data_IF_670811303987
#
_entry.id   IF_670811303987
#
_cell.length_a   1.000
_cell.length_b   1.000
_cell.length_c   1.000
_cell.angle_alpha   90.00
_cell.angle_beta   90.00
_cell.angle_gamma   90.00
#
_symmetry.space_group_name_H-M   'P 1'
#
loop_
_entity.id
_entity.type
_entity.pdbx_description
1 polymer ?
#
# COMPACT_ATOMS: atom_id res chain seq x y z
N UNK A 1 1.65 14.27 11.19
CA UNK A 1 1.88 12.70 11.21
C UNK A 1 0.18 12.29 11.65
N UNK A 2 -0.54 12.89 12.28
CA UNK A 2 -2.03 11.91 12.87
C UNK A 2 -3.37 12.24 11.52
N UNK A 3 -2.86 13.95 11.07
CA UNK A 3 -3.53 13.38 9.80
C UNK A 3 -3.43 12.86 8.56
N UNK A 4 -2.16 12.59 8.40
CA UNK A 4 -1.76 11.96 7.08
C UNK A 4 -1.88 10.09 7.53
N UNK A 5 -1.92 10.16 9.07
CA UNK A 5 -2.27 8.37 9.51
C UNK A 5 -4.10 8.42 8.89
N UNK A 6 -5.14 9.36 9.20
CA UNK A 6 -5.99 9.42 9.59
C UNK A 6 -6.36 9.21 7.88
N UNK A 7 -6.22 9.96 6.87
CA UNK A 7 -6.47 10.29 5.69
C UNK A 7 -6.06 8.61 4.96
N UNK A 8 -4.86 8.14 5.22
CA UNK A 8 -4.16 6.87 4.97
C UNK A 8 -5.83 5.14 5.30
N UNK A 9 -6.35 5.97 6.56
CA UNK A 9 -7.07 4.46 7.00
C UNK A 9 -8.96 4.79 6.47
N UNK A 10 -9.13 5.83 6.69
CA UNK A 10 -10.49 6.37 6.70
C UNK A 10 -10.72 6.96 5.52
N UNK A 11 -11.57 6.88 4.66
CA UNK A 11 -11.87 7.68 3.49
C UNK A 11 -12.62 9.23 4.40
N UNK A 12 -12.83 10.14 2.64
CA UNK A 12 -13.30 11.56 3.18
C UNK A 12 -14.51 11.19 2.22
N UNK A 13 -15.47 11.96 2.76
CA UNK A 13 -17.19 12.84 1.98
C UNK A 13 -16.98 13.46 1.27
N UNK A 14 -15.09 14.17 0.99
CA UNK A 14 -15.44 15.37 0.13
C UNK A 14 -14.74 14.32 -1.13
N UNK A 15 -15.64 15.17 -2.69
CA UNK A 15 -15.54 15.02 -3.77
C UNK A 15 -13.69 15.55 -3.99
N UNK A 16 -12.93 14.51 -4.68
CA UNK A 16 -11.37 14.64 -4.56
C UNK A 16 -11.86 15.55 -5.94
N UNK A 17 -10.47 16.77 -5.68
CA UNK A 17 -10.64 17.98 -7.38
C UNK A 17 -9.85 17.53 -8.50
N UNK A 18 -8.45 16.39 -8.21
CA UNK A 18 -8.13 15.31 -8.91
C UNK A 18 -7.30 14.47 -8.96
N UNK A 19 -7.46 13.34 -8.89
CA UNK A 19 -6.80 12.20 -9.20
C UNK A 19 -4.83 12.11 -9.53
N UNK A 20 -4.05 11.74 -8.60
CA UNK A 20 -3.03 11.87 -9.27
C UNK A 20 -2.70 10.53 -10.38
N UNK A 21 -1.96 10.46 -11.48
CA UNK A 21 -2.11 9.69 -12.44
C UNK A 21 -1.32 8.29 -11.89
N UNK A 22 -0.51 8.75 -11.11
CA UNK A 22 0.04 7.50 -10.13
C UNK A 22 -0.71 6.72 -9.59
N UNK A 23 -2.03 7.41 -8.65
CA UNK A 23 -3.14 6.85 -7.50
C UNK A 23 -4.12 5.96 -8.78
N UNK A 24 -4.32 6.54 -9.73
CA UNK A 24 -5.16 6.31 -10.77
C UNK A 24 -4.90 4.87 -11.41
N UNK A 25 -3.23 4.54 -11.76
CA UNK A 25 -2.85 3.82 -12.37
C UNK A 25 -2.65 2.59 -11.23
N UNK A 26 -2.34 2.95 -9.94
CA UNK A 26 -2.50 1.69 -8.86
C UNK A 26 -3.70 1.34 -9.11
N UNK A 27 -4.45 1.99 -8.88
CA UNK A 27 -6.23 1.76 -8.34
C UNK A 27 -6.36 0.71 -9.35
N UNK A 28 -6.26 1.51 -10.55
CA UNK A 28 -6.72 0.61 -11.94
C UNK A 28 -6.32 -0.66 -12.19
N UNK A 29 -4.97 -0.94 -12.10
CA UNK A 29 -4.39 -1.97 -11.61
C UNK A 29 -4.83 -3.48 -10.35
N UNK A 30 -5.35 -3.01 -9.83
CA UNK A 30 -5.86 -3.30 -8.50
C UNK A 30 -7.28 -3.95 -8.92
N UNK A 31 -8.27 -3.09 -9.12
CA UNK A 31 -9.23 -2.80 -9.91
C UNK A 31 -9.43 -4.38 -10.36
N UNK A 32 -8.80 -4.29 -11.53
CA UNK A 32 -8.30 -5.31 -12.69
C UNK A 32 -8.04 -6.95 -12.37
N UNK A 33 -6.88 -6.69 -11.19
CA UNK A 33 -6.41 -7.65 -10.41
C UNK A 33 -7.82 -8.57 -9.33
N UNK A 34 -8.63 -7.45 -8.73
CA UNK A 34 -9.68 -7.97 -8.13
C UNK A 34 -10.87 -8.64 -9.11
N UNK A 35 -11.29 -8.50 -10.26
CA UNK A 35 -12.16 -8.62 -11.31
C UNK A 35 -11.55 -10.23 -11.59
N UNK A 36 -9.87 -9.99 -11.85
CA UNK A 36 -9.40 -11.41 -12.20
C UNK A 36 -9.54 -12.43 -12.11
N UNK A 37 -9.42 -12.27 -10.36
CA UNK A 37 -9.26 -13.30 -8.88
C UNK A 37 -10.08 -13.48 -8.43
N UNK A 38 -10.60 -14.07 -7.21
CA UNK A 38 -11.65 -14.63 -6.29
C UNK A 38 -11.61 -13.23 -5.29
N UNK A 39 -11.27 -12.01 -5.67
CA UNK A 39 -10.44 -10.86 -4.47
C UNK A 39 -9.35 -11.12 -4.30
N UNK A 40 -8.87 -10.27 -3.35
CA UNK A 40 -7.35 -9.33 -3.43
C UNK A 40 -6.68 -10.51 -2.21
N UNK A 41 -5.37 -10.78 -2.39
CA UNK A 41 -4.56 -11.04 -0.71
C UNK A 41 -4.53 -9.84 -0.09
N UNK A 42 -4.19 -10.41 1.27
CA UNK A 42 -3.90 -9.11 2.06
C UNK A 42 -3.05 -7.93 2.02
N UNK A 43 -2.15 -8.08 0.95
CA UNK A 43 -0.91 -7.00 0.96
C UNK A 43 -1.72 -6.42 -0.25
N UNK A 44 -2.18 -6.48 -1.10
CA UNK A 44 -3.17 -6.12 -2.37
C UNK A 44 -4.17 -5.28 -2.19
N UNK A 45 -5.38 -5.59 -1.09
CA UNK A 45 -6.23 -5.30 -0.58
C UNK A 45 -6.21 -4.14 0.61
N UNK A 46 -5.16 -4.42 1.46
CA UNK A 46 -4.78 -3.33 2.17
C UNK A 46 -3.86 -2.26 0.76
N UNK A 47 -3.09 -2.21 0.01
CA UNK A 47 -2.78 -1.16 -0.75
C UNK A 47 -3.91 -0.47 -1.49
N UNK A 48 -5.10 -1.67 -2.24
CA UNK A 48 -5.98 -1.05 -2.42
C UNK A 48 -6.91 0.41 -1.54
N UNK A 49 -7.26 -0.02 -0.46
CA UNK A 49 -7.75 0.36 0.79
C UNK A 49 -7.48 1.59 0.99
N UNK A 50 -6.22 1.42 1.17
CA UNK A 50 -5.04 3.12 1.49
C UNK A 50 -4.97 3.74 0.50
N UNK A 51 -5.32 3.24 -0.73
CA UNK A 51 -4.99 4.47 -2.22
C UNK A 51 -6.24 4.84 -2.33
N UNK A 52 -7.07 4.21 -2.17
CA UNK A 52 -8.61 4.74 -2.16
C UNK A 52 -9.29 6.08 -0.88
N UNK A 53 -8.23 5.28 0.66
CA UNK A 53 -8.58 6.77 1.35
C UNK A 53 -7.84 8.14 0.87
N UNK A 54 -6.62 7.72 0.38
CA UNK A 54 -5.36 8.78 -0.05
C UNK A 54 -6.09 9.93 -0.89
N UNK A 55 -6.88 8.97 -2.19
CA UNK A 55 -7.37 10.14 -3.41
C UNK A 55 -8.74 10.15 -2.94
N UNK A 56 -9.17 10.07 -1.93
CA UNK A 56 -10.33 11.06 -1.35
C UNK A 56 -10.32 11.88 -0.99
N UNK A 57 -8.94 12.41 -0.26
CA UNK A 57 -7.93 13.14 0.83
C UNK A 57 -7.57 13.81 -0.45
N UNK A 58 -7.31 13.55 -1.45
CA UNK A 58 -6.49 14.58 -2.93
C UNK A 58 -5.55 15.20 -2.28
N UNK A 59 -4.77 13.47 -2.30
CA UNK A 59 -3.42 13.49 -1.25
C UNK A 59 -2.31 12.90 -2.94
N UNK A 60 -1.53 13.85 -2.90
CA UNK A 60 -0.78 13.66 -4.88
C UNK A 60 1.04 13.66 -4.10
N UNK A 61 0.71 13.13 -2.96
CA UNK A 61 2.25 12.57 -2.60
C UNK A 61 2.76 10.87 -2.78
N UNK A 62 2.40 10.11 -3.92
CA UNK A 62 2.87 8.84 -4.69
C UNK A 62 3.81 9.09 -5.79
N UNK A 63 4.67 8.66 -5.44
CA UNK A 63 6.31 8.75 -6.00
C UNK A 63 5.81 7.60 -7.49
N UNK A 64 6.30 7.96 -8.59
CA UNK A 64 5.79 7.28 -9.89
C UNK A 64 6.88 6.02 -9.18
N UNK A 65 8.15 5.31 -9.05
CA UNK A 65 8.51 4.29 -8.89
C UNK A 65 8.13 3.51 -7.21
N UNK A 66 7.53 3.99 -6.97
CA UNK A 66 6.63 3.54 -5.89
C UNK A 66 5.42 2.96 -6.16
N UNK A 67 4.50 3.88 -6.61
CA UNK A 67 3.60 3.21 -7.17
C UNK A 67 3.87 2.21 -8.49
N UNK A 68 4.57 1.99 -9.11
CA UNK A 68 5.56 0.81 -9.53
C UNK A 68 5.76 -0.08 -9.14
N UNK A 69 6.11 0.19 -7.83
CA UNK A 69 6.81 -1.09 -6.88
C UNK A 69 5.29 -1.86 -6.51
N UNK A 70 4.52 -0.78 -5.90
CA UNK A 70 3.34 -1.47 -5.51
C UNK A 70 2.66 -2.34 -6.62
N UNK A 71 2.32 -1.82 -7.78
CA UNK A 71 1.77 -2.89 -8.88
C UNK A 71 2.66 -4.07 -9.37
N UNK A 72 3.34 -3.59 -8.87
CA UNK A 72 4.87 -5.48 -9.06
C UNK A 72 4.66 -6.40 -8.04
N UNK A 73 4.80 -5.62 -6.58
CA UNK A 73 4.51 -6.33 -5.58
C UNK A 73 2.97 -6.97 -5.31
N UNK A 74 1.80 -6.14 -5.59
CA UNK A 74 0.50 -6.45 -5.33
C UNK A 74 0.51 -8.03 -6.83
N UNK A 75 0.96 -7.82 -7.45
CA UNK A 75 0.93 -8.93 -8.98
C UNK A 75 1.67 -10.00 -8.51
N UNK A 76 2.84 -9.91 -8.06
CA UNK A 76 3.50 -10.97 -7.13
C UNK A 76 3.07 -11.72 -6.20
N UNK A 77 2.72 -11.10 -5.05
CA UNK A 77 1.58 -11.78 -4.18
C UNK A 77 0.40 -12.13 -4.96
N UNK A 78 -0.75 -12.04 -5.39
CA UNK A 78 -1.60 -12.17 -5.90
C UNK A 78 -1.28 -13.95 -6.98
N UNK A 79 -0.08 -13.78 -7.85
CA UNK A 79 0.30 -14.88 -8.16
C UNK A 79 1.13 -15.78 -7.17
N UNK A 80 1.22 -15.42 -6.61
CA UNK A 80 2.09 -16.57 -5.21
C UNK A 80 3.38 -16.50 -5.16
N UNK A 81 3.85 -15.32 -6.04
CA UNK A 81 5.62 -15.38 -5.44
C UNK A 81 5.75 -15.40 -4.91
N UNK A 82 5.53 -14.33 -4.31
CA UNK A 82 6.10 -14.02 -3.47
C UNK A 82 4.93 -13.79 -1.54
N UNK A 83 5.34 -13.87 -0.33
CA UNK A 83 4.53 -13.61 0.61
C UNK A 83 3.89 -12.43 0.96
N UNK A 84 2.43 -11.92 1.28
CA UNK A 84 2.03 -10.70 1.74
C UNK A 84 3.03 -10.03 2.97
N UNK A 85 3.89 -10.82 3.56
CA UNK A 85 4.92 -10.26 4.75
C UNK A 85 6.26 -9.63 4.08
N UNK A 86 6.48 -10.55 3.01
CA UNK A 86 7.42 -9.83 2.08
C UNK A 86 7.33 -8.73 1.32
N UNK A 87 5.82 -8.59 0.72
CA UNK A 87 5.58 -7.74 0.24
C UNK A 87 5.72 -6.13 0.59
N UNK A 88 4.59 -6.31 2.17
CA UNK A 88 4.22 -5.51 3.31
C UNK A 88 6.10 -5.16 3.40
N UNK A 89 7.23 -5.76 4.04
CA UNK A 89 8.45 -5.50 4.28
C UNK A 89 9.11 -4.80 3.14
N UNK A 90 9.22 -5.25 2.21
CA UNK A 90 9.62 -4.82 1.02
C UNK A 90 9.26 -3.20 0.45
N UNK A 91 7.58 -3.27 0.92
CA UNK A 91 7.56 -1.88 0.49
C UNK A 91 8.01 -0.99 1.95
N UNK A 92 8.11 -0.84 2.81
CA UNK A 92 7.92 -0.77 4.21
C UNK A 92 9.63 -0.25 3.90
N UNK A 93 10.56 -0.93 3.34
CA UNK A 93 12.26 -0.48 2.96
C UNK A 93 12.07 0.77 1.96
N UNK A 94 11.18 0.68 0.98
CA UNK A 94 11.02 1.65 -0.18
C UNK A 94 10.33 2.77 0.38
N UNK A 95 9.87 2.74 1.10
CA UNK A 95 9.03 4.35 2.64
C UNK A 95 10.33 4.62 2.95
N UNK A 96 10.98 4.06 3.71
CA UNK A 96 12.45 4.04 4.06
C UNK A 96 13.45 5.40 3.80
N UNK A 97 13.22 4.80 2.33
CA UNK A 97 14.39 5.65 1.50
C UNK A 97 13.65 6.85 1.40
N UNK A 98 12.25 6.88 0.84
CA UNK A 98 11.86 8.28 0.84
C UNK A 98 11.88 9.43 2.15
N UNK A 99 12.01 8.76 3.55
CA UNK A 99 12.38 9.69 4.43
C UNK A 99 13.33 10.18 4.03
N UNK A 100 14.75 9.34 3.77
CA UNK A 100 15.89 9.69 3.64
C UNK A 100 16.02 11.09 2.35
N UNK A 101 14.85 10.89 1.33
CA UNK A 101 15.13 11.80 0.42
C UNK A 101 14.05 13.37 0.40
N UNK A 102 13.10 12.91 1.89
CA UNK A 102 12.27 13.79 1.44
C UNK A 102 12.88 15.36 1.72
N UNK A 103 12.58 16.53 1.13
CA UNK A 103 12.89 17.71 0.89
C UNK A 103 11.90 18.32 1.56
N UNK A 104 10.88 18.13 2.69
CA UNK A 104 9.74 18.59 3.00
C UNK A 104 9.54 17.87 4.52
N UNK A 105 9.22 18.55 5.26
CA UNK A 105 8.41 18.11 7.13
C UNK A 105 7.15 17.07 6.72
N UNK A 106 6.23 17.73 6.04
CA UNK A 106 5.26 16.90 4.70
C UNK A 106 5.73 15.95 4.51
N UNK A 107 6.34 15.67 3.40
CA UNK A 107 6.91 14.36 2.59
C UNK A 107 7.66 13.48 3.46
N UNK A 108 8.19 13.83 4.42
CA UNK A 108 9.25 13.08 5.63
C UNK A 108 7.84 12.62 6.69
N UNK A 109 7.15 13.53 6.94
CA UNK A 109 5.74 12.01 7.59
C UNK A 109 5.08 11.17 6.98
N UNK A 110 4.83 11.72 5.63
CA UNK A 110 3.83 10.95 4.86
C UNK A 110 4.82 9.38 4.51
N UNK A 111 6.27 9.64 4.15
CA UNK A 111 6.78 8.91 4.10
C UNK A 111 7.34 7.93 5.48
N UNK A 112 7.22 8.21 6.15
CA UNK A 112 7.29 7.22 7.82
C UNK A 112 5.86 7.07 7.73
N UNK A 113 4.49 7.44 7.76
CA UNK A 113 3.88 6.86 8.18
C UNK A 113 3.36 5.55 6.85
N UNK A 114 4.06 5.57 5.43
CA UNK A 114 4.26 4.66 4.63
C UNK A 114 4.80 3.33 5.17
N UNK A 115 6.15 3.64 5.51
CA UNK A 115 7.30 2.72 6.23
C UNK A 115 6.43 1.80 7.83
N UNK A 116 5.73 2.32 8.88
CA UNK A 116 5.40 2.11 9.51
C UNK A 116 4.22 1.04 9.21
N UNK A 117 3.09 1.89 8.33
CA UNK A 117 1.94 1.08 8.05
C UNK A 117 2.17 -0.15 7.35
N UNK A 118 3.18 -0.30 6.24
CA UNK A 118 3.94 -1.46 5.87
C UNK A 118 4.62 -2.37 6.52
N UNK A 119 5.55 -1.77 7.58
CA UNK A 119 6.07 -2.54 8.58
C UNK A 119 4.54 -3.64 9.27
N UNK A 120 3.87 -2.75 10.35
CA UNK A 120 2.96 -3.21 10.67
C UNK A 120 2.26 -4.52 10.09
N UNK A 121 2.07 -3.94 8.88
CA UNK A 121 1.17 -5.07 8.05
C UNK A 121 2.32 -6.23 8.11
N UNK A 122 3.76 -6.49 7.60
CA UNK A 122 4.28 -7.48 7.54
C UNK A 122 4.55 -8.07 8.89
N UNK A 123 4.51 -7.57 9.99
CA UNK A 123 4.06 -8.72 11.31
C UNK A 123 2.76 -8.98 11.24
N UNK A 124 1.84 -8.62 11.11
CA UNK A 124 0.00 -8.99 10.66
C UNK A 124 0.30 -10.27 10.24
N UNK A 125 0.43 -10.13 8.80
CA UNK A 125 0.48 -10.67 7.82
C UNK A 125 1.51 -11.88 8.14
N UNK A 126 2.42 -11.93 8.74
CA UNK A 126 3.49 -12.92 9.12
C UNK A 126 3.02 -14.07 9.96
N UNK A 127 2.01 -13.56 11.04
CA UNK A 127 1.53 -14.27 11.65
C UNK A 127 0.20 -15.39 11.46
N UNK A 128 -0.40 -14.79 9.73
CA UNK A 128 -1.16 -15.39 9.14
C UNK A 128 -0.43 -16.87 8.32
N UNK A 129 0.41 -15.67 7.69
CA UNK A 129 1.58 -16.92 7.15
C UNK A 129 2.07 -17.92 7.62
N UNK A 130 2.33 -17.77 8.92
CA UNK A 130 2.87 -19.51 10.00
C UNK A 130 2.17 -20.02 10.28
N UNK A 131 0.42 -19.34 9.95
CA UNK A 131 -0.55 -19.86 10.70
C UNK A 131 -0.76 -21.29 9.34
N UNK A 132 -0.86 -20.39 8.17
CA UNK A 132 -1.30 -21.40 7.06
C UNK A 132 0.28 -22.64 6.35
N UNK A 133 1.21 -22.09 6.71
CA UNK A 133 2.28 -23.12 6.49
C UNK A 133 2.20 -24.30 7.50
N UNK A 134 1.08 -24.33 8.69
CA UNK A 134 1.00 -24.83 10.13
C UNK A 134 0.15 -25.82 9.80
N UNK A 135 -1.31 -25.39 8.59
CA UNK A 135 -2.28 -26.56 8.42
C UNK A 135 -1.86 -27.27 7.10
N UNK A 136 -0.69 -27.11 6.70
CA UNK A 136 -0.46 -28.43 5.48
C UNK A 136 0.41 -29.61 6.18
N UNK A 137 -0.32 -29.71 6.88
CA UNK A 137 -0.11 -31.31 8.01
C UNK A 137 -1.32 -32.46 7.80
#
# INVERSE_FOLDING_TARGET
MFKALTSAIMPSNVIPESVQKERALLRDSLDQQSHDNEGLPPFADSVRHVNNCLISHNHHGLPEWKSEQYRELTQKVTLGEVSNSYAFLSSSLGWATEVKNAQTTTQRAEALVGAVMNFGGALASGAVDHQKMKGLK
#
